data_IF_006826330682
#
_entry.id   IF_006826330682
#
_cell.length_a   1.000
_cell.length_b   1.000
_cell.length_c   1.000
_cell.angle_alpha   90.00
_cell.angle_beta   90.00
_cell.angle_gamma   90.00
#
_symmetry.space_group_name_H-M   'P 1'
#
loop_
_entity.id
_entity.type
_entity.pdbx_description
1 polymer ?
#
# COMPACT_ATOMS: atom_id res chain seq x y z
N UNK A 1 5.83 -22.15 10.05
CA UNK A 1 5.83 -22.28 10.32
C UNK A 1 5.60 -21.40 8.73
N UNK A 2 5.73 -21.59 8.96
CA UNK A 2 5.39 -21.18 8.63
C UNK A 2 5.37 -20.44 7.72
N UNK A 3 5.73 -21.04 7.16
CA UNK A 3 5.04 -20.35 6.53
C UNK A 3 4.35 -19.83 6.01
N UNK A 4 3.94 -19.82 6.35
CA UNK A 4 3.56 -18.95 5.67
C UNK A 4 4.26 -17.84 5.52
N UNK A 5 4.13 -17.90 5.19
CA UNK A 5 4.35 -17.02 5.84
C UNK A 5 5.02 -16.64 4.52
N UNK A 6 5.06 -16.95 4.14
CA UNK A 6 5.72 -17.16 3.15
C UNK A 6 5.04 -16.47 2.16
N UNK A 7 4.22 -17.12 2.06
CA UNK A 7 3.36 -16.57 1.55
C UNK A 7 3.26 -15.49 1.37
N UNK A 8 2.54 -15.33 1.76
CA UNK A 8 1.92 -14.09 1.90
C UNK A 8 3.30 -12.94 1.80
N UNK A 9 3.16 -12.48 1.17
CA UNK A 9 4.04 -11.29 1.04
C UNK A 9 4.41 -10.36 1.64
N UNK A 10 4.66 -10.49 2.86
CA UNK A 10 4.42 -9.62 4.12
C UNK A 10 5.49 -8.46 4.11
N UNK A 11 5.72 -7.91 3.05
CA UNK A 11 6.78 -6.58 2.68
C UNK A 11 6.10 -5.79 3.10
N UNK A 12 6.77 -4.34 3.76
CA UNK A 12 6.26 -3.36 3.97
C UNK A 12 6.96 -1.81 3.27
N UNK A 13 6.45 -1.32 2.77
CA UNK A 13 6.81 -0.11 2.39
C UNK A 13 7.03 0.79 3.09
N UNK A 14 8.21 1.80 2.76
CA UNK A 14 7.69 3.16 3.14
C UNK A 14 6.97 3.92 2.35
N UNK A 15 6.38 5.30 2.21
CA UNK A 15 6.22 6.18 1.62
C UNK A 15 6.59 6.30 0.46
N UNK A 16 8.14 6.13 0.34
CA UNK A 16 8.83 6.19 -1.21
C UNK A 16 8.94 4.93 -2.17
N UNK A 17 8.92 3.62 -1.35
CA UNK A 17 9.06 2.50 -2.27
C UNK A 17 7.44 1.93 -2.25
N UNK A 18 6.38 2.54 -1.79
CA UNK A 18 4.74 2.39 -1.92
C UNK A 18 4.85 3.22 -3.40
N UNK A 19 4.93 4.63 -3.76
CA UNK A 19 5.23 5.65 -4.72
C UNK A 19 5.99 4.80 -5.82
N UNK A 20 6.98 4.64 -5.59
CA UNK A 20 7.57 3.81 -6.88
C UNK A 20 6.94 2.38 -7.57
N UNK A 21 6.41 1.82 -6.21
CA UNK A 21 5.31 0.88 -6.75
C UNK A 21 4.15 1.15 -7.49
N UNK A 22 3.41 2.07 -7.18
CA UNK A 22 2.30 2.53 -7.86
C UNK A 22 2.51 3.59 -9.28
N UNK A 23 4.19 3.81 -8.51
CA UNK A 23 4.66 4.66 -9.86
C UNK A 23 3.50 6.19 -9.84
N UNK A 24 3.61 6.57 -8.64
CA UNK A 24 3.32 7.84 -8.19
C UNK A 24 4.27 8.80 -7.58
N UNK A 25 4.12 9.73 -7.51
CA UNK A 25 4.68 10.60 -6.85
C UNK A 25 4.52 10.61 -4.82
N UNK A 26 5.56 10.78 -4.21
CA UNK A 26 4.97 10.53 -2.54
C UNK A 26 4.41 11.55 -2.36
N UNK A 27 4.45 12.76 -2.53
CA UNK A 27 3.71 13.90 -2.35
C UNK A 27 2.14 13.27 -2.38
N UNK A 28 2.06 12.92 -3.54
CA UNK A 28 0.45 12.06 -3.59
C UNK A 28 -0.11 10.90 -2.73
N UNK A 29 1.09 10.28 -2.38
CA UNK A 29 0.98 8.80 -1.75
C UNK A 29 0.15 9.84 0.07
N UNK A 30 1.56 10.67 0.37
CA UNK A 30 0.88 11.43 1.09
C UNK A 30 -0.53 12.02 1.31
N UNK A 31 -1.33 12.70 0.73
CA UNK A 31 -2.41 12.80 0.38
C UNK A 31 -3.59 11.85 0.42
N UNK A 32 -3.28 10.79 -0.38
CA UNK A 32 -4.03 9.75 -0.27
C UNK A 32 -4.14 8.92 1.00
N UNK A 33 -3.02 8.96 1.93
CA UNK A 33 -2.98 8.14 2.74
C UNK A 33 -3.70 9.24 3.88
N UNK A 34 -3.25 10.38 4.00
CA UNK A 34 -3.77 11.54 4.89
C UNK A 34 -5.19 11.52 4.93
N UNK A 35 -6.09 11.63 3.65
CA UNK A 35 -7.32 11.24 3.60
C UNK A 35 -7.99 9.93 3.66
N UNK A 36 -7.60 9.17 4.06
CA UNK A 36 -7.81 7.55 4.02
C UNK A 36 -8.23 7.22 2.65
N UNK A 37 -7.80 7.18 2.01
CA UNK A 37 -8.08 6.74 0.85
C UNK A 37 -7.39 5.65 -0.07
N UNK A 38 -6.08 5.76 0.97
CA UNK A 38 -4.74 4.49 0.42
C UNK A 38 -4.67 3.95 1.91
N UNK A 39 -4.85 2.29 1.91
CA UNK A 39 -4.80 2.08 2.84
C UNK A 39 -3.51 1.64 3.56
N UNK A 40 -3.21 2.37 4.96
CA UNK A 40 -2.00 2.53 5.42
C UNK A 40 -2.14 2.16 6.83
N UNK A 41 -0.56 2.38 7.49
CA UNK A 41 -1.26 2.63 8.78
C UNK A 41 0.26 2.99 9.47
N UNK A 42 0.26 3.33 10.84
CA UNK A 42 1.64 4.10 11.56
C UNK A 42 2.50 3.72 12.59
N UNK A 43 4.06 3.58 12.00
CA UNK A 43 4.90 2.92 12.75
C UNK A 43 5.44 3.98 13.55
N UNK A 44 4.86 4.78 14.43
CA UNK A 44 5.50 5.98 15.31
C UNK A 44 5.24 6.85 14.61
N UNK A 45 5.38 7.50 14.13
CA UNK A 45 5.30 8.75 13.02
C UNK A 45 5.14 8.17 11.62
N UNK A 46 6.01 7.61 11.25
CA UNK A 46 6.33 7.19 10.03
C UNK A 46 5.22 6.27 9.21
N UNK A 47 4.56 6.79 7.79
CA UNK A 47 3.71 5.72 7.26
C UNK A 47 4.39 4.60 6.79
N UNK A 48 3.45 3.57 6.83
CA UNK A 48 3.82 2.13 5.92
C UNK A 48 2.73 1.73 5.48
N UNK A 49 3.18 0.58 4.64
CA UNK A 49 2.42 0.48 3.81
C UNK A 49 2.43 -1.54 3.36
N UNK A 50 1.38 -2.44 3.78
CA UNK A 50 1.45 -3.18 3.37
C UNK A 50 1.47 -3.97 2.12
N UNK A 51 2.25 -4.40 1.36
CA UNK A 51 2.12 -4.95 0.23
C UNK A 51 1.02 -5.66 -0.54
N UNK A 52 1.09 -6.90 0.37
CA UNK A 52 -0.68 -7.64 0.50
C UNK A 52 -1.86 -6.54 0.57
N UNK A 53 -2.07 -5.80 1.37
CA UNK A 53 -3.01 -4.44 1.50
C UNK A 53 -3.06 -3.97 0.13
N UNK A 54 -2.04 -3.19 -0.29
CA UNK A 54 -1.71 -2.59 -1.39
C UNK A 54 -2.55 -3.03 -2.88
N UNK A 55 -2.00 -4.56 -3.02
CA UNK A 55 -2.36 -5.16 -3.87
C UNK A 55 -3.80 -5.51 -3.89
N UNK A 56 -4.41 -5.92 -2.83
CA UNK A 56 -5.67 -5.83 -3.05
C UNK A 56 -6.41 -4.37 -3.15
N UNK A 57 -5.69 -3.28 -2.80
CA UNK A 57 -6.57 -1.99 -3.20
C UNK A 57 -6.42 -1.61 -4.73
N UNK A 58 -5.33 -2.28 -5.30
CA UNK A 58 -4.93 -2.17 -6.34
C UNK A 58 -6.17 -2.92 -7.48
N UNK A 59 -6.75 -4.08 -6.55
CA UNK A 59 -7.71 -4.52 -7.71
C UNK A 59 -8.86 -4.04 -7.35
N UNK A 60 -9.41 -3.84 -6.12
CA UNK A 60 -10.43 -2.87 -5.63
C UNK A 60 -10.87 -1.64 -6.86
N UNK A 61 -9.60 -1.04 -7.10
CA UNK A 61 -9.35 0.31 -7.90
C UNK A 61 -9.79 -0.16 -9.19
N UNK A 62 -8.97 -1.32 -9.74
CA UNK A 62 -9.01 -1.88 -11.22
C UNK A 62 -10.89 -2.31 -11.49
N UNK A 63 -11.20 -2.85 -10.53
CA UNK A 63 -13.00 -2.82 -10.33
C UNK A 63 -13.61 -1.86 -10.97
N UNK A 64 -13.60 -1.04 -10.33
CA UNK A 64 -13.80 0.52 -10.46
C UNK A 64 -14.01 0.55 -11.50
N UNK A 65 -12.52 1.05 -11.80
CA UNK A 65 -12.62 1.74 -13.19
C UNK A 65 -13.25 0.42 -14.09
N UNK A 66 -13.29 -0.66 -14.11
CA UNK A 66 -13.51 -1.42 -15.22
C UNK A 66 -15.26 -1.01 -15.43
N UNK A 67 -16.50 0.27 -16.07
CA UNK A 67 -17.29 -0.60 -15.96
C UNK A 67 -17.89 -0.55 -17.52
#
# INVERSE_FOLDING_TARGET
MKVVSIMADDTVFTVQEVAAYLRMQPVTIYKHAKAGKLPCFKVGANWRFKKSTIDRWIASQEEHEKK
#
